data_IF_001373894166
#
_entry.id   IF_001373894166
#
_cell.length_a   1.000
_cell.length_b   1.000
_cell.length_c   1.000
_cell.angle_alpha   90.00
_cell.angle_beta   90.00
_cell.angle_gamma   90.00
#
_symmetry.space_group_name_H-M   'P 1'
#
loop_
_entity.id
_entity.type
_entity.pdbx_description
1 polymer ?
#
# COMPACT_ATOMS: atom_id res chain seq x y z
N UNK A 1 27.27 70.77 -21.17
CA UNK A 1 27.97 71.66 -20.99
C UNK A 1 27.64 72.49 -20.28
N UNK A 2 27.39 73.24 -19.07
CA UNK A 2 28.37 72.81 -17.96
C UNK A 2 27.25 73.56 -16.80
N UNK A 3 27.69 72.98 -15.49
CA UNK A 3 27.51 73.74 -14.13
C UNK A 3 26.60 75.24 -14.34
N UNK A 4 25.61 74.44 -13.21
CA UNK A 4 25.08 75.49 -12.37
C UNK A 4 23.77 74.98 -11.40
N UNK A 5 24.09 73.80 -10.09
CA UNK A 5 24.24 74.66 -8.93
C UNK A 5 23.82 73.15 -8.32
N UNK A 6 25.88 72.45 -8.23
CA UNK A 6 26.49 72.79 -7.09
C UNK A 6 24.95 73.32 -5.83
N UNK A 7 24.89 72.83 -5.34
CA UNK A 7 24.39 72.74 -3.33
C UNK A 7 23.56 71.34 -3.23
N UNK A 8 24.37 70.52 -2.73
CA UNK A 8 24.45 69.98 -1.38
C UNK A 8 23.16 69.84 -0.42
N UNK A 9 22.97 68.49 -0.65
CA UNK A 9 22.46 67.48 0.64
C UNK A 9 22.69 65.98 0.27
N UNK A 10 24.26 65.55 0.06
CA UNK A 10 24.60 65.12 1.61
C UNK A 10 23.82 64.52 2.33
N UNK A 11 23.73 63.37 2.53
CA UNK A 11 23.84 62.42 3.63
C UNK A 11 22.98 61.26 3.08
N UNK A 12 23.46 60.45 3.27
CA UNK A 12 24.24 58.76 3.73
C UNK A 12 23.10 57.80 3.59
N UNK A 13 23.55 56.87 2.86
CA UNK A 13 23.86 55.50 4.13
C UNK A 13 22.63 54.76 4.26
N UNK A 14 22.46 53.72 4.31
CA UNK A 14 22.68 52.59 4.57
C UNK A 14 22.03 51.23 3.64
N UNK A 15 22.95 50.03 3.34
CA UNK A 15 22.70 48.27 3.28
C UNK A 15 22.30 48.53 1.66
N UNK A 16 22.69 48.08 0.94
CA UNK A 16 23.31 46.81 0.99
C UNK A 16 22.57 45.53 1.97
N UNK A 17 21.20 45.58 1.54
CA UNK A 17 20.88 44.03 1.83
C UNK A 17 20.70 43.30 0.89
N UNK A 18 21.94 42.40 0.82
CA UNK A 18 22.34 41.41 -0.15
C UNK A 18 21.19 40.77 0.38
N UNK A 19 19.60 40.33 0.30
CA UNK A 19 18.98 39.20 0.83
C UNK A 19 19.11 37.98 -0.43
N UNK A 20 20.55 37.30 0.04
CA UNK A 20 20.61 36.05 -0.25
C UNK A 20 19.06 35.22 0.29
N UNK A 21 17.47 35.62 -0.95
CA UNK A 21 17.12 34.43 -0.50
C UNK A 21 17.90 32.75 -0.64
N UNK A 22 17.98 32.62 0.23
CA UNK A 22 18.92 31.21 0.22
C UNK A 22 17.11 30.70 0.70
N UNK A 23 17.02 30.11 -0.98
CA UNK A 23 15.47 29.61 -1.20
C UNK A 23 16.13 28.13 -0.25
N UNK A 24 15.36 28.31 1.13
CA UNK A 24 15.35 27.06 1.62
C UNK A 24 14.36 26.38 0.58
N UNK A 25 14.62 24.67 -0.17
CA UNK A 25 13.99 24.37 -0.41
C UNK A 25 13.16 23.72 0.59
N UNK A 26 11.53 23.63 0.29
CA UNK A 26 10.61 22.75 1.13
C UNK A 26 11.55 21.56 1.56
N UNK A 27 11.36 21.37 3.01
CA UNK A 27 12.05 20.07 3.73
C UNK A 27 11.25 19.41 2.96
N UNK A 28 11.09 18.35 1.58
CA UNK A 28 10.54 17.51 1.49
C UNK A 28 10.19 16.19 2.34
N UNK A 29 9.25 16.13 3.04
CA UNK A 29 8.58 15.37 4.23
C UNK A 29 8.88 14.26 3.35
N UNK A 30 9.80 13.09 3.60
CA UNK A 30 10.32 12.20 3.46
C UNK A 30 8.98 11.42 3.75
N UNK A 31 8.11 10.41 2.99
CA UNK A 31 7.14 9.01 3.51
C UNK A 31 7.47 8.29 4.36
N UNK A 32 6.78 7.86 5.54
CA UNK A 32 6.57 7.14 6.52
C UNK A 32 6.67 5.82 5.51
N UNK A 33 6.82 4.62 6.36
CA UNK A 33 7.03 3.25 5.86
C UNK A 33 5.59 2.90 5.69
N UNK A 34 4.29 3.38 6.43
CA UNK A 34 3.32 3.48 6.37
C UNK A 34 2.92 3.54 5.75
N UNK A 35 2.79 5.23 5.29
CA UNK A 35 2.29 5.81 4.20
C UNK A 35 3.21 5.27 2.71
N UNK A 36 3.88 4.97 2.44
CA UNK A 36 4.52 4.19 1.58
C UNK A 36 3.68 3.45 0.77
N UNK A 37 3.89 2.13 1.61
CA UNK A 37 2.88 0.88 1.24
C UNK A 37 1.75 1.09 0.95
N UNK A 38 0.59 1.80 1.95
CA UNK A 38 -0.13 2.27 1.91
C UNK A 38 -0.51 2.56 0.29
N UNK A 39 0.36 3.84 -0.21
CA UNK A 39 0.14 4.63 -1.49
C UNK A 39 0.14 3.66 -2.42
N UNK A 40 0.72 2.49 -2.38
CA UNK A 40 1.09 1.72 -3.39
C UNK A 40 0.21 0.64 -3.06
N UNK A 41 -0.60 0.10 -2.35
CA UNK A 41 -1.60 -0.47 -2.04
C UNK A 41 -3.04 0.28 -2.69
N UNK A 42 -3.00 1.54 -2.67
CA UNK A 42 -4.20 2.26 -3.28
C UNK A 42 -3.83 2.09 -4.62
N UNK A 43 -2.98 2.00 -5.26
CA UNK A 43 -2.36 1.92 -6.62
C UNK A 43 -2.01 1.09 -7.08
N UNK A 44 -2.54 -0.68 -6.35
CA UNK A 44 -2.99 -1.77 -7.20
C UNK A 44 -1.58 -2.59 -6.81
N UNK A 45 -0.68 -2.07 -6.36
CA UNK A 45 1.39 -2.43 -6.60
C UNK A 45 1.43 -3.59 -5.93
N UNK A 46 0.83 -4.26 -5.19
CA UNK A 46 1.17 -5.15 -3.97
C UNK A 46 2.24 -5.87 -3.87
N UNK A 47 2.72 -6.39 -5.16
CA UNK A 47 3.83 -7.13 -4.85
C UNK A 47 5.35 -5.83 -4.84
N UNK A 48 5.14 -4.41 -5.29
CA UNK A 48 5.94 -3.48 -4.27
C UNK A 48 5.65 -3.08 -3.21
N UNK A 49 4.19 -2.75 -2.64
CA UNK A 49 4.08 -2.82 -1.45
C UNK A 49 4.67 -3.81 -0.48
N UNK A 50 4.48 -4.80 -0.86
CA UNK A 50 5.20 -6.05 -0.26
C UNK A 50 7.20 -6.14 -0.15
N UNK A 51 7.24 -6.08 -1.02
CA UNK A 51 8.91 -5.59 -1.13
C UNK A 51 9.17 -4.37 -0.50
N UNK A 52 9.03 -3.69 0.06
CA UNK A 52 9.17 -2.79 1.12
C UNK A 52 9.34 -3.61 2.43
N UNK A 53 8.58 -4.21 2.55
CA UNK A 53 8.12 -4.87 4.18
C UNK A 53 9.45 -5.93 3.86
N UNK A 54 9.72 -6.83 3.21
CA UNK A 54 10.46 -8.03 3.13
C UNK A 54 12.06 -7.69 3.88
N UNK A 55 12.40 -8.82 4.28
CA UNK A 55 13.50 -8.52 5.08
C UNK A 55 13.33 -7.77 6.21
N UNK A 56 12.42 -7.09 6.71
CA UNK A 56 12.65 -6.12 7.71
C UNK A 56 12.25 -6.42 9.06
N UNK A 57 12.94 -6.62 9.97
CA UNK A 57 12.26 -6.77 11.35
C UNK A 57 10.93 -7.61 11.61
N UNK A 58 10.68 -8.32 12.16
CA UNK A 58 9.04 -8.22 12.54
C UNK A 58 8.82 -7.20 13.82
N UNK A 59 7.75 -6.57 13.37
CA UNK A 59 7.38 -6.10 14.62
C UNK A 59 6.25 -5.87 14.42
N UNK A 60 5.13 -5.24 15.28
CA UNK A 60 3.63 -4.91 15.54
C UNK A 60 3.31 -4.15 13.84
N UNK A 61 3.70 -3.11 13.67
CA UNK A 61 3.59 -2.30 12.39
C UNK A 61 4.14 -2.97 10.90
N UNK A 62 4.90 -3.84 10.92
CA UNK A 62 5.24 -4.57 10.15
C UNK A 62 4.34 -5.67 9.72
N UNK A 63 3.82 -6.28 10.56
CA UNK A 63 2.66 -7.49 10.45
C UNK A 63 1.22 -6.65 10.33
N UNK A 64 1.43 -5.78 11.02
CA UNK A 64 -0.16 -5.20 10.32
C UNK A 64 -0.09 -4.70 8.90
N UNK A 65 0.73 -4.11 8.67
CA UNK A 65 1.05 -4.07 6.62
C UNK A 65 0.98 -4.90 5.85
N UNK A 66 1.87 -6.05 6.60
CA UNK A 66 1.98 -7.47 5.76
C UNK A 66 0.47 -8.11 5.61
N UNK A 67 -0.17 -7.96 6.85
CA UNK A 67 -1.70 -8.48 6.90
C UNK A 67 -2.68 -7.36 6.11
N UNK A 68 -2.63 -6.08 5.98
CA UNK A 68 -3.15 -5.00 5.00
C UNK A 68 -2.78 -5.34 3.78
N UNK A 69 -1.52 -5.79 3.08
CA UNK A 69 -1.32 -5.53 1.99
C UNK A 69 -2.01 -6.85 1.75
N UNK A 70 -2.19 -8.07 1.85
CA UNK A 70 -2.40 -9.64 1.60
C UNK A 70 -4.13 -9.10 1.47
N UNK A 71 -4.58 -8.75 2.38
CA UNK A 71 -5.94 -8.41 2.63
C UNK A 71 -6.52 -7.71 1.29
N UNK A 72 -5.95 -6.84 1.39
CA UNK A 72 -6.08 -5.90 -0.47
C UNK A 72 -5.86 -6.51 -1.41
N UNK A 73 -4.51 -7.20 -1.82
CA UNK A 73 -4.51 -7.70 -2.63
C UNK A 73 -5.63 -9.08 -3.14
N UNK A 74 -5.93 -9.82 -2.23
CA UNK A 74 -7.15 -10.81 -2.14
C UNK A 74 -8.26 -10.13 -3.05
N UNK A 75 -8.47 -9.09 -1.62
CA UNK A 75 -10.03 -8.42 -2.26
C UNK A 75 -10.09 -8.08 -4.13
N UNK A 76 -8.62 -7.18 -3.85
CA UNK A 76 -8.45 -6.90 -5.42
C UNK A 76 -8.70 -7.82 -6.69
N UNK A 77 -8.19 -9.36 -6.34
CA UNK A 77 -8.05 -10.28 -7.40
C UNK A 77 -9.23 -10.63 -7.64
N UNK A 78 -10.48 -10.85 -6.58
CA UNK A 78 -11.49 -10.96 -6.86
C UNK A 78 -12.85 -10.30 -7.52
N UNK A 79 -12.90 -8.55 -7.52
CA UNK A 79 -13.61 -7.79 -7.25
C UNK A 79 -12.95 -6.81 -9.14
N UNK A 80 -11.69 -6.85 -9.66
CA UNK A 80 -11.50 -6.19 -10.51
C UNK A 80 -10.79 -6.83 -11.45
N UNK A 81 -10.94 -8.63 -11.45
CA UNK A 81 -10.12 -9.34 -12.31
C UNK A 81 -11.35 -9.55 -13.73
N UNK A 82 -10.80 -10.42 -14.86
CA UNK A 82 -11.06 -10.20 -15.72
C UNK A 82 -11.79 -11.73 -15.99
N UNK A 83 -13.53 -11.75 -16.09
CA UNK A 83 -14.35 -12.76 -15.47
C UNK A 83 -13.55 -14.42 -16.32
N UNK A 84 -13.07 -13.96 -17.38
CA UNK A 84 -12.52 -15.04 -17.77
C UNK A 84 -11.35 -15.88 -17.49
N UNK A 85 -10.51 -15.02 -16.15
CA UNK A 85 -9.41 -15.42 -15.21
C UNK A 85 -9.78 -15.89 -13.78
N UNK A 86 -10.95 -15.63 -13.73
CA UNK A 86 -11.59 -15.81 -12.44
C UNK A 86 -11.78 -17.10 -11.39
N UNK A 87 -11.59 -18.31 -12.30
CA UNK A 87 -10.73 -19.37 -11.56
C UNK A 87 -9.33 -19.71 -10.92
N UNK A 88 -8.47 -18.73 -12.02
CA UNK A 88 -7.18 -18.54 -11.78
C UNK A 88 -7.31 -17.61 -10.04
N UNK A 89 -7.61 -16.38 -10.25
CA UNK A 89 -8.02 -15.64 -9.17
C UNK A 89 -8.40 -15.38 -8.17
N UNK A 90 -9.67 -16.48 -8.28
CA UNK A 90 -10.15 -16.74 -7.04
C UNK A 90 -9.40 -17.64 -6.21
N UNK A 91 -8.77 -18.92 -6.75
CA UNK A 91 -7.44 -19.53 -6.05
C UNK A 91 -5.88 -18.68 -5.83
N UNK A 92 -5.98 -17.25 -6.61
CA UNK A 92 -4.71 -16.85 -5.57
C UNK A 92 -4.90 -15.43 -4.39
N UNK A 93 -6.38 -15.27 -4.74
CA UNK A 93 -7.21 -14.43 -3.53
C UNK A 93 -7.61 -15.35 -2.37
N UNK A 94 -7.99 -16.77 -2.20
CA UNK A 94 -8.13 -17.59 -1.44
C UNK A 94 -6.49 -17.81 -0.72
N UNK A 95 -5.31 -17.83 -1.30
CA UNK A 95 -3.73 -17.79 -0.80
C UNK A 95 -3.38 -16.40 -0.04
N UNK A 96 -3.89 -15.27 -0.63
CA UNK A 96 -3.70 -14.07 0.20
C UNK A 96 -4.67 -14.05 1.39
N UNK A 97 -5.87 -14.41 1.17
CA UNK A 97 -6.66 -14.52 2.79
C UNK A 97 -6.06 -16.07 3.54
N UNK A 98 -5.38 -16.39 3.05
CA UNK A 98 -5.00 -17.68 3.94
C UNK A 98 -3.78 -16.49 4.65
N UNK A 99 -3.00 -16.24 4.25
CA UNK A 99 -1.76 -15.47 4.34
C UNK A 99 -2.39 -14.94 5.47
N UNK A 100 -3.40 -13.63 5.32
CA UNK A 100 -4.27 -13.11 6.34
C UNK A 100 -4.57 -13.94 7.79
N UNK A 101 -4.71 -14.89 7.29
CA UNK A 101 -5.63 -15.59 8.57
C UNK A 101 -4.11 -16.44 9.18
N UNK A 102 -2.96 -16.38 8.95
CA UNK A 102 -1.95 -16.95 9.53
C UNK A 102 -1.59 -16.25 10.11
N UNK A 103 -1.37 -14.44 10.06
CA UNK A 103 -1.06 -13.64 10.55
C UNK A 103 -2.09 -13.22 11.60
N UNK A 104 -3.60 -13.38 11.66
CA UNK A 104 -4.57 -12.82 12.22
C UNK A 104 -5.59 -14.06 11.63
N UNK A 105 -6.09 -14.99 12.63
CA UNK A 105 -6.84 -15.86 13.06
C UNK A 105 -8.18 -15.00 13.32
N UNK A 106 -8.45 -13.89 13.74
CA UNK A 106 -10.00 -13.47 14.07
C UNK A 106 -10.03 -12.61 13.21
N UNK A 107 -9.49 -12.48 11.66
CA UNK A 107 -9.73 -11.32 10.67
C UNK A 107 -10.90 -11.92 9.95
N UNK A 108 -11.97 -11.00 10.44
CA UNK A 108 -13.36 -11.27 9.65
C UNK A 108 -13.90 -11.04 8.83
N UNK A 109 -13.10 -10.25 7.73
CA UNK A 109 -13.10 -9.62 6.62
C UNK A 109 -12.56 -10.82 5.71
N UNK A 110 -11.04 -11.39 6.14
CA UNK A 110 -10.72 -12.79 5.19
C UNK A 110 -11.43 -14.03 5.70
N UNK A 111 -12.05 -14.44 6.63
CA UNK A 111 -12.65 -15.36 6.78
C UNK A 111 -14.25 -15.36 5.32
N UNK A 112 -14.89 -13.98 5.76
CA UNK A 112 -15.86 -13.46 5.31
C UNK A 112 -15.95 -13.43 3.49
N UNK A 113 -14.46 -13.08 3.31
CA UNK A 113 -14.31 -13.03 1.73
C UNK A 113 -13.79 -15.02 1.24
N UNK A 114 -13.60 -15.81 2.38
CA UNK A 114 -12.77 -16.46 1.95
C UNK A 114 -14.18 -17.97 2.03
N UNK A 115 -15.28 -17.46 3.06
CA UNK A 115 -16.72 -18.39 2.72
C UNK A 115 -17.19 -18.00 1.71
N UNK A 116 -17.03 -16.83 0.99
CA UNK A 116 -17.74 -16.26 -0.27
C UNK A 116 -17.41 -17.15 -1.38
N UNK A 117 -15.74 -16.98 -1.76
CA UNK A 117 -15.30 -17.72 -2.47
C UNK A 117 -15.79 -19.67 -2.67
N UNK A 118 -15.65 -20.01 -1.46
CA UNK A 118 -15.98 -21.02 -1.08
C UNK A 118 -17.22 -21.77 -1.81
N UNK A 119 -18.41 -20.84 -1.08
CA UNK A 119 -19.62 -20.94 -1.75
C UNK A 119 -20.35 -21.04 -3.71
N UNK A 120 -19.11 -20.39 -3.91
CA UNK A 120 -19.34 -19.76 -5.43
C UNK A 120 -18.56 -21.12 -5.07
N UNK A 121 -17.16 -22.16 -5.05
CA UNK A 121 -17.09 -23.42 -5.72
C UNK A 121 -17.85 -24.25 -5.73
N UNK A 122 -19.07 -24.35 -4.75
CA UNK A 122 -19.72 -25.11 -4.10
C UNK A 122 -21.32 -25.35 -4.91
N UNK A 123 -21.39 -24.27 -5.66
CA UNK A 123 -22.30 -24.14 -6.81
C UNK A 123 -21.98 -24.49 -8.17
N UNK A 124 -21.06 -24.92 -8.47
CA UNK A 124 -20.22 -26.02 -9.59
C UNK A 124 -19.51 -27.64 -9.32
N UNK A 125 -20.47 -28.61 -9.22
CA UNK A 125 -20.14 -29.99 -8.43
C UNK A 125 -18.76 -30.47 -9.10
N UNK A 126 -18.19 -30.00 -9.75
CA UNK A 126 -16.62 -30.52 -10.87
C UNK A 126 -15.64 -29.46 -10.40
N UNK A 127 -15.75 -28.31 -9.60
CA UNK A 127 -14.62 -27.10 -8.71
C UNK A 127 -14.75 -27.11 -7.80
N UNK A 128 -13.30 -27.63 -7.68
CA UNK A 128 -12.86 -27.11 -6.24
C UNK A 128 -11.46 -25.90 -6.26
N UNK A 129 -11.03 -25.38 -4.90
CA UNK A 129 -9.65 -24.72 -4.97
C UNK A 129 -8.60 -26.07 -5.17
N UNK A 130 -7.64 -25.45 -5.59
CA UNK A 130 -6.45 -26.17 -6.14
C UNK A 130 -6.08 -27.07 -4.41
N UNK A 131 -5.80 -28.09 -4.48
CA UNK A 131 -5.45 -29.05 -3.43
C UNK A 131 -4.65 -28.59 -2.17
N UNK A 132 -3.63 -27.81 -2.76
CA UNK A 132 -2.80 -26.71 -1.72
C UNK A 132 -3.39 -26.14 -1.01
N UNK A 133 -4.69 -25.62 -1.68
CA UNK A 133 -5.30 -24.18 -0.95
C UNK A 133 -6.27 -24.71 -0.06
N UNK A 134 -6.76 -26.18 -0.72
CA UNK A 134 -7.75 -26.96 0.27
C UNK A 134 -7.10 -27.47 1.21
N UNK A 135 -5.62 -27.90 1.40
CA UNK A 135 -5.39 -28.59 2.49
C UNK A 135 -4.74 -27.16 3.73
N UNK A 136 -4.51 -25.94 3.00
CA UNK A 136 -4.52 -25.26 3.95
C UNK A 136 -5.50 -24.65 4.60
N UNK A 137 -6.86 -24.67 4.06
CA UNK A 137 -8.34 -23.91 4.09
C UNK A 137 -8.61 -24.76 5.67
N UNK A 138 -8.81 -26.13 5.37
CA UNK A 138 -8.71 -27.68 6.05
C UNK A 138 -8.21 -27.05 7.59
N UNK A 139 -6.66 -26.96 7.51
CA UNK A 139 -5.89 -26.26 8.42
C UNK A 139 -6.68 -25.04 9.46
N UNK A 140 -7.14 -24.74 9.01
CA UNK A 140 -7.58 -23.38 9.53
C UNK A 140 -8.91 -23.28 9.87
N UNK A 141 -9.64 -24.95 9.36
CA UNK A 141 -10.89 -24.92 10.29
C UNK A 141 -12.02 -24.43 8.91
N UNK A 142 -11.74 -24.19 7.78
CA UNK A 142 -12.92 -24.38 6.72
C UNK A 142 -13.89 -25.77 6.51
N UNK A 143 -15.02 -25.57 6.06
CA UNK A 143 -15.77 -26.40 5.31
C UNK A 143 -15.25 -26.39 4.19
N UNK A 144 -14.97 -27.50 3.53
CA UNK A 144 -14.54 -27.31 1.90
C UNK A 144 -15.86 -28.21 1.13
#
# INVERSE_FOLDING_TARGET
MSLMRILLFILLTFGLITACSESEKPAQQEMTMEQEVNSLVEEAKFDEAMAILDGKPRSPEVVALEENVHLQHGIYLIYNSDPSQMRENANKALREFIAVLEINPENEKATAETEQILMIYRSFPDRSPEPEVVEKLEELGFDI
#
